data_IF_003678079344
#
_entry.id   IF_003678079344
#
_cell.length_a   1.000
_cell.length_b   1.000
_cell.length_c   1.000
_cell.angle_alpha   90.00
_cell.angle_beta   90.00
_cell.angle_gamma   90.00
#
_symmetry.space_group_name_H-M   'P 1'
#
loop_
_entity.id
_entity.type
_entity.pdbx_description
1 polymer ?
#
# COMPACT_ATOMS: atom_id res chain seq x y z
N UNK A 1 -27.69 -20.81 6.63
CA UNK A 1 -26.78 -20.25 5.89
C UNK A 1 -25.56 -21.01 5.65
N UNK A 2 -24.49 -21.10 4.82
CA UNK A 2 -23.14 -21.80 4.91
C UNK A 2 -22.35 -22.31 6.05
N UNK A 3 -21.94 -22.69 6.14
CA UNK A 3 -21.17 -22.92 7.30
C UNK A 3 -19.99 -22.61 7.08
N UNK A 4 -19.46 -21.60 7.91
CA UNK A 4 -18.38 -21.10 7.98
C UNK A 4 -17.50 -20.99 9.27
N UNK A 5 -16.12 -21.07 9.88
CA UNK A 5 -15.13 -21.08 10.69
C UNK A 5 -14.94 -20.15 11.59
N UNK A 6 -14.86 -18.86 10.62
CA UNK A 6 -14.82 -17.88 10.75
C UNK A 6 -15.37 -17.52 12.19
N UNK A 7 -14.99 -16.85 13.43
CA UNK A 7 -15.31 -16.15 14.40
C UNK A 7 -15.51 -17.60 15.45
N UNK A 8 -15.82 -18.77 15.22
CA UNK A 8 -15.81 -19.97 15.95
C UNK A 8 -14.00 -20.25 16.69
N UNK A 9 -13.62 -19.77 17.90
CA UNK A 9 -12.64 -20.18 18.37
C UNK A 9 -11.76 -21.41 18.65
N UNK A 10 -13.22 -22.34 18.79
CA UNK A 10 -12.33 -23.58 18.65
C UNK A 10 -12.76 -24.24 17.36
N UNK A 11 -12.96 -24.11 16.48
CA UNK A 11 -12.84 -24.44 15.20
C UNK A 11 -11.90 -25.52 15.00
N UNK A 12 -11.81 -26.87 14.02
CA UNK A 12 -10.90 -27.39 13.86
C UNK A 12 -10.72 -27.86 11.89
N UNK A 13 -10.26 -27.64 11.73
CA UNK A 13 -9.92 -28.02 10.05
C UNK A 13 -10.37 -29.76 9.94
N UNK A 14 -11.61 -29.71 9.71
CA UNK A 14 -12.35 -31.28 9.34
C UNK A 14 -13.48 -30.98 10.27
N UNK A 15 -14.31 -29.96 11.07
CA UNK A 15 -15.11 -30.01 11.76
C UNK A 15 -16.08 -30.05 10.43
N UNK A 16 -16.97 -31.20 10.07
CA UNK A 16 -18.32 -31.07 9.37
C UNK A 16 -19.44 -30.51 10.14
N UNK A 17 -19.86 -29.14 9.29
CA UNK A 17 -21.27 -28.33 9.93
C UNK A 17 -22.22 -28.61 8.58
N UNK A 18 -23.46 -28.94 9.07
CA UNK A 18 -24.46 -28.98 8.18
C UNK A 18 -24.94 -27.75 7.66
N UNK A 19 -24.98 -26.52 8.80
CA UNK A 19 -25.90 -25.23 8.46
C UNK A 19 -25.44 -24.68 9.57
N UNK A 20 -25.61 -23.79 9.60
CA UNK A 20 -25.86 -21.85 10.47
C UNK A 20 -26.71 -21.49 10.28
N UNK A 21 -27.40 -20.92 11.27
CA UNK A 21 -28.53 -20.31 12.05
C UNK A 21 -28.39 -19.28 12.63
N UNK A 22 -28.70 -17.99 12.32
CA UNK A 22 -28.73 -16.61 13.42
C UNK A 22 -29.64 -16.22 13.76
N UNK A 23 -30.40 -16.36 15.18
CA UNK A 23 -31.44 -16.20 15.85
C UNK A 23 -31.61 -14.87 16.51
N UNK A 24 -32.22 -13.80 16.45
CA UNK A 24 -31.94 -12.47 16.90
C UNK A 24 -32.61 -12.70 18.32
N UNK A 25 -31.88 -11.87 18.90
CA UNK A 25 -32.61 -11.50 20.55
C UNK A 25 -32.58 -9.87 21.13
N UNK A 26 -33.83 -9.88 21.61
CA UNK A 26 -34.69 -8.40 21.81
C UNK A 26 -34.75 -8.75 23.08
N UNK A 27 -34.70 -7.74 23.79
CA UNK A 27 -35.57 -7.24 25.36
C UNK A 27 -36.64 -6.67 25.81
N UNK A 28 -37.30 -6.23 24.55
CA UNK A 28 -38.72 -5.57 24.65
C UNK A 28 -39.08 -6.92 24.47
N UNK A 29 -40.75 -6.47 24.83
CA UNK A 29 -41.69 -7.78 24.54
C UNK A 29 -42.23 -8.00 23.27
N UNK A 30 -42.62 -8.76 22.45
CA UNK A 30 -42.98 -8.88 20.82
C UNK A 30 -44.19 -9.36 20.85
N UNK A 31 -45.28 -9.19 20.29
CA UNK A 31 -46.28 -10.07 19.62
C UNK A 31 -46.28 -10.91 18.95
N UNK A 32 -46.94 -11.86 18.55
CA UNK A 32 -47.39 -12.88 17.39
C UNK A 32 -46.98 -11.80 15.82
N UNK A 33 -47.42 -11.11 15.75
CA UNK A 33 -47.63 -10.24 14.48
C UNK A 33 -46.53 -9.60 14.02
N UNK A 34 -45.48 -9.57 14.86
CA UNK A 34 -44.40 -8.60 14.77
C UNK A 34 -43.53 -9.83 14.49
N UNK A 35 -43.67 -10.48 15.12
CA UNK A 35 -42.48 -11.55 14.92
C UNK A 35 -42.89 -12.66 13.04
N UNK A 36 -44.31 -12.98 13.17
CA UNK A 36 -44.54 -12.66 11.98
C UNK A 36 -43.86 -12.36 10.89
N UNK A 37 -44.09 -10.69 10.96
CA UNK A 37 -43.15 -9.88 9.78
C UNK A 37 -41.41 -10.16 9.71
N UNK A 38 -41.09 -10.20 11.24
CA UNK A 38 -39.62 -10.09 11.19
C UNK A 38 -39.49 -11.11 10.75
N UNK A 39 -40.17 -12.37 10.72
CA UNK A 39 -39.63 -14.21 9.93
C UNK A 39 -40.25 -13.51 8.16
N UNK A 40 -41.25 -13.08 7.67
CA UNK A 40 -41.81 -12.67 6.74
C UNK A 40 -40.49 -11.96 6.05
N UNK A 41 -39.78 -10.83 6.56
CA UNK A 41 -39.38 -9.81 5.71
C UNK A 41 -37.78 -10.74 6.01
N UNK A 42 -37.71 -11.44 6.88
CA UNK A 42 -36.70 -12.80 7.38
C UNK A 42 -35.05 -13.44 6.18
N UNK A 43 -34.86 -11.85 6.04
CA UNK A 43 -33.85 -12.12 4.77
C UNK A 43 -32.76 -11.17 4.75
N UNK A 44 -31.63 -11.46 5.81
CA UNK A 44 -30.27 -10.73 5.82
C UNK A 44 -29.72 -10.53 3.86
N UNK A 45 -29.64 -9.22 4.10
CA UNK A 45 -29.47 -8.50 2.59
C UNK A 45 -28.21 -7.19 3.24
N UNK A 46 -27.34 -7.75 1.70
CA UNK A 46 -25.90 -7.52 1.63
C UNK A 46 -26.58 -6.80 0.39
N UNK A 47 -26.64 -5.06 0.37
CA UNK A 47 -26.95 -4.70 -0.86
C UNK A 47 -28.48 -5.20 -1.42
N UNK A 48 -27.99 -5.70 -2.83
CA UNK A 48 -28.77 -6.35 -3.52
C UNK A 48 -29.53 -7.88 -3.27
N UNK A 49 -28.32 -8.27 -2.39
CA UNK A 49 -28.25 -10.05 -2.51
C UNK A 49 -28.70 -10.53 -1.24
N UNK A 50 -29.39 -11.78 -0.77
CA UNK A 50 -29.40 -12.41 0.02
C UNK A 50 -27.88 -12.83 1.12
N UNK A 51 -28.26 -12.81 2.32
CA UNK A 51 -26.45 -13.20 2.85
C UNK A 51 -26.28 -15.03 2.60
N UNK A 52 -25.40 -14.95 2.42
CA UNK A 52 -25.17 -16.58 2.48
C UNK A 52 -24.55 -17.44 3.32
N UNK A 53 -23.67 -16.74 4.02
CA UNK A 53 -22.48 -16.79 4.90
C UNK A 53 -22.48 -16.22 6.05
N UNK A 54 -21.85 -16.47 7.12
CA UNK A 54 -21.08 -15.54 8.44
C UNK A 54 -21.23 -13.95 7.79
N UNK A 55 -20.32 -13.84 6.95
CA UNK A 55 -19.63 -12.75 6.32
C UNK A 55 -20.79 -12.06 6.12
N UNK A 56 -21.63 -12.27 4.91
CA UNK A 56 -22.28 -11.70 4.16
C UNK A 56 -23.66 -11.06 5.51
N UNK A 57 -23.52 -11.91 6.82
CA UNK A 57 -24.62 -11.76 7.60
C UNK A 57 -24.26 -10.84 8.31
N UNK A 58 -22.65 -10.61 8.89
CA UNK A 58 -22.40 -9.80 9.83
C UNK A 58 -22.01 -8.09 8.89
N UNK A 59 -22.30 -8.31 7.31
CA UNK A 59 -22.54 -7.46 6.74
C UNK A 59 -24.02 -6.59 6.68
N UNK A 60 -24.79 -7.66 6.47
CA UNK A 60 -26.28 -7.28 6.31
C UNK A 60 -26.86 -6.95 8.00
N UNK A 61 -25.95 -6.85 9.08
CA UNK A 61 -26.71 -6.46 10.47
C UNK A 61 -25.71 -5.08 10.83
N UNK A 62 -25.00 -5.27 10.05
CA UNK A 62 -24.20 -4.15 10.44
C UNK A 62 -24.15 -2.79 9.13
N UNK A 63 -24.55 -3.11 8.00
CA UNK A 63 -25.13 -1.92 7.05
C UNK A 63 -26.55 -1.40 7.45
N UNK A 64 -27.64 -2.42 8.02
CA UNK A 64 -28.87 -2.04 7.88
C UNK A 64 -29.45 -2.80 9.35
N UNK A 65 -28.67 -3.23 9.93
CA UNK A 65 -29.31 -4.25 10.95
C UNK A 65 -29.83 -3.40 12.50
N UNK A 66 -30.17 -2.30 12.44
CA UNK A 66 -30.59 -1.27 13.57
C UNK A 66 -31.99 -1.10 13.22
N UNK A 67 -32.58 -1.49 12.39
CA UNK A 67 -33.97 -1.13 12.40
C UNK A 67 -34.57 -2.72 13.13
N UNK A 68 -35.70 -2.20 14.04
CA UNK A 68 -36.14 -3.45 14.43
C UNK A 68 -36.24 -3.85 15.99
N UNK A 69 -35.21 -2.87 17.06
CA UNK A 69 -35.11 -3.01 18.35
C UNK A 69 -35.06 -4.62 18.66
N UNK A 70 -33.81 -4.69 17.70
CA UNK A 70 -32.86 -6.29 17.72
C UNK A 70 -31.81 -5.91 18.54
N UNK A 71 -31.41 -6.58 19.61
CA UNK A 71 -30.22 -6.00 20.52
C UNK A 71 -29.22 -7.05 20.19
N UNK A 72 -29.33 -8.17 20.32
CA UNK A 72 -28.38 -9.00 19.58
C UNK A 72 -28.80 -10.27 18.65
N UNK A 73 -27.55 -10.94 18.61
CA UNK A 73 -27.73 -11.90 17.36
C UNK A 73 -26.66 -13.34 18.34
N UNK A 74 -27.78 -14.62 18.26
CA UNK A 74 -26.79 -15.63 18.71
C UNK A 74 -26.72 -16.73 17.23
N UNK A 75 -25.22 -16.76 17.09
CA UNK A 75 -24.76 -17.86 15.45
C UNK A 75 -24.76 -19.09 16.49
N UNK A 76 -25.25 -20.29 15.58
CA UNK A 76 -25.61 -21.63 15.91
C UNK A 76 -25.03 -22.37 15.02
N UNK A 77 -23.97 -23.64 14.65
CA UNK A 77 -23.52 -24.16 13.90
C UNK A 77 -24.06 -25.44 14.52
N UNK A 78 -24.58 -25.95 13.07
CA UNK A 78 -25.18 -27.44 13.64
C UNK A 78 -24.21 -28.48 13.04
N UNK A 79 -23.18 -29.07 14.26
CA UNK A 79 -21.83 -29.75 13.88
C UNK A 79 -22.64 -31.64 14.08
N UNK A 80 -21.58 -31.94 13.22
CA UNK A 80 -21.91 -33.82 13.15
C UNK A 80 -21.10 -34.03 14.17
N UNK A 81 -21.82 -34.92 15.27
CA UNK A 81 -21.44 -35.68 16.46
C UNK A 81 -21.99 -37.30 16.26
N UNK A 82 -21.01 -38.36 16.72
CA UNK A 82 -22.04 -39.78 16.17
C UNK A 82 -22.38 -39.78 15.00
N UNK A 83 -21.83 -40.18 14.11
CA UNK A 83 -22.22 -40.41 12.59
C UNK A 83 -23.50 -39.28 12.33
N UNK A 84 -24.81 -39.30 11.91
CA UNK A 84 -25.62 -37.99 11.59
C UNK A 84 -26.29 -37.03 12.49
N UNK A 85 -26.23 -37.60 13.38
CA UNK A 85 -26.59 -36.93 14.47
C UNK A 85 -25.86 -35.07 14.79
N UNK A 86 -26.35 -34.21 14.50
CA UNK A 86 -26.35 -32.78 14.35
C UNK A 86 -26.63 -32.08 15.75
N UNK A 87 -25.46 -31.40 16.17
CA UNK A 87 -25.91 -30.89 17.72
C UNK A 87 -25.55 -28.96 16.87
N UNK A 88 -26.91 -28.83 17.85
CA UNK A 88 -26.91 -26.65 17.47
C UNK A 88 -25.70 -26.23 18.81
N UNK A 89 -24.64 -25.75 18.21
CA UNK A 89 -23.81 -25.47 18.92
C UNK A 89 -23.70 -23.78 18.85
N UNK A 90 -23.97 -22.68 20.20
CA UNK A 90 -23.55 -21.62 19.83
C UNK A 90 -22.10 -21.46 19.93
N UNK A 91 -22.28 -20.79 18.66
CA UNK A 91 -20.40 -20.29 18.35
C UNK A 91 -20.29 -18.74 18.60
N UNK A 92 -21.08 -17.86 18.95
CA UNK A 92 -20.85 -16.74 19.81
C UNK A 92 -22.32 -15.97 19.83
N UNK A 93 -22.03 -14.28 20.58
CA UNK A 93 -23.01 -13.38 20.80
C UNK A 93 -22.77 -12.78 19.82
N UNK A 94 -23.68 -11.50 18.69
CA UNK A 94 -23.05 -10.74 17.52
C UNK A 94 -24.15 -9.32 18.22
N UNK A 95 -23.70 -8.33 18.63
CA UNK A 95 -24.44 -7.22 18.69
C UNK A 95 -24.18 -6.42 17.53
N UNK A 96 -25.38 -6.37 16.44
CA UNK A 96 -25.09 -4.91 15.88
C UNK A 96 -24.85 -3.75 15.64
N UNK A 97 -23.61 -3.53 15.03
CA UNK A 97 -22.92 -2.16 15.19
C UNK A 97 -22.77 -1.63 13.79
N UNK A 98 -23.54 -0.26 13.50
CA UNK A 98 -24.11 0.32 12.49
C UNK A 98 -22.27 0.92 11.58
N UNK A 99 -22.15 0.34 11.02
CA UNK A 99 -20.67 0.52 10.20
C UNK A 99 -20.76 0.64 8.89
N UNK A 100 -21.50 2.30 8.58
CA UNK A 100 -21.27 2.64 7.15
C UNK A 100 -20.12 2.52 6.37
N UNK A 101 -18.70 1.89 6.49
CA UNK A 101 -17.77 1.96 5.85
C UNK A 101 -17.75 0.31 5.56
N UNK A 102 -18.72 -0.72 6.13
CA UNK A 102 -19.10 -2.22 5.75
C UNK A 102 -19.44 -1.69 3.88
N UNK A 103 -19.82 -1.09 3.10
CA UNK A 103 -20.02 -0.29 2.06
C UNK A 103 -19.02 -1.00 1.01
N UNK A 104 -18.08 -0.55 1.67
CA UNK A 104 -16.58 -0.23 0.44
C UNK A 104 -16.68 -2.05 -0.01
N UNK A 105 -16.82 -3.09 0.88
CA UNK A 105 -16.73 -4.50 0.49
C UNK A 105 -17.12 -4.52 -0.79
N UNK A 106 -18.65 -3.81 -1.01
CA UNK A 106 -19.24 -4.38 -2.52
C UNK A 106 -18.09 -4.09 -3.64
N UNK A 107 -17.11 -3.51 -3.63
CA UNK A 107 -16.50 -3.76 -4.60
C UNK A 107 -15.21 -4.91 -4.82
N UNK A 108 -15.31 -5.86 -3.66
CA UNK A 108 -14.65 -6.81 -3.68
C UNK A 108 -15.59 -7.80 -3.93
N UNK A 109 -17.18 -7.83 -3.71
CA UNK A 109 -17.75 -8.97 -3.88
C UNK A 109 -17.83 -10.01 -4.71
N UNK A 110 -17.47 -9.42 -5.66
CA UNK A 110 -17.23 -9.88 -7.65
C UNK A 110 -15.81 -11.57 -6.95
N UNK A 111 -14.87 -10.59 -6.91
CA UNK A 111 -13.32 -11.34 -6.92
C UNK A 111 -13.23 -12.19 -5.54
N UNK A 112 -14.00 -11.48 -4.02
CA UNK A 112 -14.24 -12.71 -3.21
C UNK A 112 -14.73 -13.83 -3.69
N UNK A 113 -15.53 -13.81 -4.30
CA UNK A 113 -16.78 -14.92 -4.46
C UNK A 113 -16.08 -15.91 -5.26
N UNK A 114 -15.16 -15.34 -6.24
CA UNK A 114 -14.23 -16.24 -7.37
C UNK A 114 -13.12 -16.74 -6.13
N UNK A 115 -12.72 -15.92 -5.89
CA UNK A 115 -11.29 -16.52 -4.64
C UNK A 115 -11.17 -17.23 -3.30
N UNK A 116 -13.24 -17.04 -3.07
CA UNK A 116 -13.62 -18.40 -2.05
C UNK A 116 -13.23 -19.19 -2.71
N UNK A 117 -14.01 -19.51 -3.95
CA UNK A 117 -14.17 -20.77 -4.53
C UNK A 117 -13.15 -21.47 -5.02
N UNK A 118 -12.03 -20.64 -5.60
CA UNK A 118 -10.52 -21.34 -5.60
C UNK A 118 -9.72 -21.65 -3.94
N UNK A 119 -9.85 -20.71 -2.98
CA UNK A 119 -9.33 -21.49 -2.30
C UNK A 119 -9.57 -22.42 -1.28
N UNK A 120 -10.96 -23.02 -1.30
CA UNK A 120 -12.03 -24.25 -0.62
C UNK A 120 -11.66 -25.02 -1.49
N UNK A 121 -11.02 -25.28 -2.49
CA UNK A 121 -10.23 -26.51 -2.90
C UNK A 121 -9.30 -26.81 -2.31
N UNK A 122 -9.68 -28.34 -2.48
CA UNK A 122 -8.66 -29.13 -1.54
C UNK A 122 -7.10 -29.55 -1.90
N UNK A 123 -7.14 -28.90 -3.34
CA UNK A 123 -5.82 -28.98 -3.92
C UNK A 123 -5.36 -27.60 -4.13
N UNK A 124 -5.99 -26.75 -3.21
CA UNK A 124 -5.26 -25.51 -2.84
C UNK A 124 -4.14 -25.48 -1.94
N UNK A 125 -3.12 -24.56 -1.98
CA UNK A 125 -2.09 -24.63 -1.39
C UNK A 125 -2.19 -24.58 0.07
N UNK A 126 -1.48 -24.99 1.07
CA UNK A 126 -1.61 -24.66 1.98
C UNK A 126 -1.38 -22.86 2.95
N UNK A 127 -0.44 -22.09 1.84
CA UNK A 127 -0.17 -20.61 2.22
C UNK A 127 -1.33 -19.69 1.60
N UNK A 128 -1.89 -20.13 0.38
CA UNK A 128 -3.34 -19.92 -0.17
C UNK A 128 -4.40 -20.26 0.95
N UNK A 129 -5.02 -21.44 1.51
CA UNK A 129 -5.57 -21.74 2.57
C UNK A 129 -6.05 -21.20 3.41
N UNK A 130 -4.36 -20.68 4.12
CA UNK A 130 -4.28 -19.58 5.28
C UNK A 130 -4.62 -18.64 5.42
N UNK A 131 -3.70 -17.80 4.31
CA UNK A 131 -4.40 -16.33 3.94
C UNK A 131 -5.92 -16.30 3.20
N UNK A 132 -6.85 -16.98 2.58
CA UNK A 132 -8.38 -16.71 2.64
C UNK A 132 -8.20 -17.00 4.24
N UNK A 133 -8.43 -17.68 5.42
CA UNK A 133 -8.47 -17.48 6.50
C UNK A 133 -8.49 -16.35 7.27
N UNK A 134 -6.94 -15.73 6.95
CA UNK A 134 -7.00 -14.49 7.51
C UNK A 134 -7.56 -13.22 6.99
N UNK A 135 -7.74 -13.77 5.48
CA UNK A 135 -9.21 -12.35 5.23
C UNK A 135 -10.44 -12.58 5.29
N UNK A 136 -10.89 -14.22 5.66
CA UNK A 136 -12.09 -13.92 5.96
C UNK A 136 -12.64 -13.50 7.75
N UNK A 137 -11.65 -13.64 8.67
CA UNK A 137 -11.77 -13.27 9.99
C UNK A 137 -11.27 -11.60 10.25
N UNK A 138 -10.44 -10.88 9.07
CA UNK A 138 -10.56 -9.32 9.27
C UNK A 138 -11.67 -8.85 8.31
N UNK A 139 -12.18 -9.53 7.68
CA UNK A 139 -13.91 -8.96 6.55
C UNK A 139 -14.74 -9.17 7.92
N UNK A 140 -14.71 -10.44 8.67
CA UNK A 140 -15.90 -10.70 9.47
C UNK A 140 -15.60 -9.40 10.60
N UNK A 141 -14.35 -9.35 11.63
CA UNK A 141 -14.18 -8.72 12.43
C UNK A 141 -14.40 -7.33 11.74
N UNK A 142 -13.93 -6.53 11.01
CA UNK A 142 -14.13 -5.62 10.38
C UNK A 142 -15.80 -5.28 10.35
N UNK A 143 -16.67 -6.01 9.72
CA UNK A 143 -17.90 -5.77 9.83
C UNK A 143 -18.93 -5.83 10.93
N UNK A 144 -18.60 -6.55 11.71
CA UNK A 144 -18.79 -6.21 13.79
C UNK A 144 -18.23 -5.28 14.04
N UNK A 145 -17.30 -3.87 13.45
CA UNK A 145 -16.64 -2.98 14.32
C UNK A 145 -15.58 -3.01 15.29
N UNK A 146 -15.17 -4.57 15.22
CA UNK A 146 -13.66 -4.87 16.03
C UNK A 146 -12.39 -4.49 15.64
N UNK A 147 -12.31 -4.58 13.97
CA UNK A 147 -11.25 -4.27 13.27
C UNK A 147 -11.54 -3.18 12.59
N UNK A 148 -10.61 -2.28 12.11
CA UNK A 148 -10.78 -1.32 11.41
C UNK A 148 -10.65 -1.78 9.86
N UNK A 149 -10.91 -0.57 8.36
CA UNK A 149 -10.46 -1.25 7.38
C UNK A 149 -9.50 -1.21 6.79
N UNK A 150 -8.48 -0.66 7.68
CA UNK A 150 -7.11 -0.70 7.21
C UNK A 150 -6.64 -2.00 7.44
N UNK A 151 -7.00 -2.47 8.44
CA UNK A 151 -7.09 -4.52 8.49
C UNK A 151 -7.03 -5.39 7.69
N UNK A 152 -8.47 -5.09 7.40
CA UNK A 152 -8.96 -5.90 5.68
C UNK A 152 -7.78 -5.24 4.17
N UNK A 153 -7.67 -4.04 4.07
CA UNK A 153 -6.68 -3.94 3.38
C UNK A 153 -5.55 -4.08 3.28
N UNK A 154 -4.86 -4.52 4.65
CA UNK A 154 -3.22 -5.05 5.12
C UNK A 154 -3.71 -6.64 4.38
N UNK A 155 -4.90 -7.21 4.98
CA UNK A 155 -4.89 -9.01 4.53
C UNK A 155 -5.14 -8.71 3.08
N UNK A 156 -6.21 -8.24 2.28
CA UNK A 156 -5.95 -8.24 0.93
C UNK A 156 -4.21 -8.15 0.43
N UNK A 157 -3.44 -6.83 0.37
CA UNK A 157 -1.79 -7.15 0.15
C UNK A 157 -1.24 -8.24 0.43
N UNK A 158 -1.14 -8.86 1.51
CA UNK A 158 -1.04 -10.15 2.13
C UNK A 158 -1.44 -11.30 0.98
N UNK A 159 -3.37 -11.51 0.92
CA UNK A 159 -3.07 -12.29 -0.19
C UNK A 159 -2.50 -11.93 -1.66
N UNK A 160 -2.49 -10.65 -2.15
CA UNK A 160 -1.90 -10.96 -3.63
C UNK A 160 -0.44 -11.09 -3.80
N UNK A 161 0.30 -10.83 -2.55
CA UNK A 161 1.64 -11.55 -2.06
C UNK A 161 1.97 -13.28 -2.30
N UNK A 162 0.91 -13.89 -1.57
CA UNK A 162 0.59 -15.22 -1.36
C UNK A 162 0.44 -15.59 -2.79
N UNK A 163 -0.35 -15.21 -3.69
CA UNK A 163 -1.00 -15.61 -4.25
C UNK A 163 0.15 -15.19 -6.21
N UNK A 164 1.15 -14.44 -5.63
CA UNK A 164 1.72 -13.81 -6.84
C UNK A 164 2.84 -14.83 -6.59
N UNK A 165 3.54 -15.51 -5.49
CA UNK A 165 4.02 -16.94 -5.20
C UNK A 165 3.62 -17.93 -5.80
N UNK A 166 2.38 -18.36 -6.20
CA UNK A 166 1.50 -19.55 -6.33
C UNK A 166 1.04 -19.19 -7.92
N UNK A 167 1.96 -18.40 -8.48
CA UNK A 167 1.06 -18.98 -9.74
C UNK A 167 1.05 -19.57 -10.89
N UNK A 168 0.98 -21.14 -10.75
CA UNK A 168 0.82 -22.54 -11.26
C UNK A 168 -0.32 -22.28 -10.87
N UNK A 169 -0.78 -22.56 -9.44
CA UNK A 169 -2.35 -22.34 -8.96
C UNK A 169 -3.22 -21.36 -9.37
N UNK A 170 -2.73 -20.06 -9.58
CA UNK A 170 -3.47 -19.20 -9.91
C UNK A 170 -3.81 -19.24 -11.47
N UNK A 171 -2.91 -19.93 -13.04
CA UNK A 171 -3.18 -20.48 -13.62
C UNK A 171 -4.25 -21.49 -13.60
N UNK A 172 -4.26 -22.73 -13.27
CA UNK A 172 -4.67 -23.63 -12.90
C UNK A 172 -6.67 -23.05 -12.68
N UNK A 173 -6.59 -22.15 -11.67
CA UNK A 173 -8.08 -21.81 -11.39
C UNK A 173 -8.45 -20.61 -11.64
N UNK A 174 -7.66 -20.04 -12.61
CA UNK A 174 -8.18 -18.87 -13.72
C UNK A 174 -8.31 -17.43 -12.61
N UNK A 175 -7.32 -17.44 -11.43
CA UNK A 175 -7.88 -16.16 -10.48
C UNK A 175 -7.15 -14.91 -10.93
N UNK A 176 -8.03 -13.96 -11.08
CA UNK A 176 -7.97 -12.58 -11.47
C UNK A 176 -7.03 -11.87 -10.64
N UNK A 177 -5.94 -11.19 -11.05
CA UNK A 177 -5.35 -10.25 -10.08
C UNK A 177 -6.60 -9.71 -9.34
N UNK A 178 -6.52 -9.26 -8.23
CA UNK A 178 -7.27 -8.53 -7.12
C UNK A 178 -7.84 -7.06 -8.13
N UNK A 179 -8.92 -6.64 -8.17
CA UNK A 179 -9.40 -5.11 -9.11
C UNK A 179 -8.66 -4.18 -7.97
N UNK A 180 -8.13 -3.42 -8.86
CA UNK A 180 -7.68 -1.42 -8.16
C UNK A 180 -9.10 -0.99 -7.69
N UNK A 181 -8.79 -0.61 -6.29
CA UNK A 181 -9.77 -0.22 -5.75
C UNK A 181 -10.03 1.04 -5.41
N UNK A 182 -11.39 2.05 -5.23
CA UNK A 182 -11.41 3.23 -4.98
C UNK A 182 -10.34 3.85 -4.46
N UNK A 183 -9.92 4.98 -4.55
CA UNK A 183 -9.25 6.10 -3.70
C UNK A 183 -10.06 6.42 -2.55
N UNK A 184 -10.97 6.35 -2.16
CA UNK A 184 -12.05 6.36 -0.91
C UNK A 184 -11.73 6.05 0.19
N UNK A 185 -10.75 4.07 -0.06
CA UNK A 185 -10.35 3.55 0.82
C UNK A 185 -9.18 4.43 1.42
N UNK A 186 -8.63 5.46 0.65
CA UNK A 186 -7.18 5.94 1.72
C UNK A 186 -7.69 6.61 2.21
N UNK A 187 -9.30 7.79 2.49
CA UNK A 187 -9.41 8.13 3.61
C UNK A 187 -10.20 7.47 4.67
N UNK A 188 -10.86 6.15 4.31
CA UNK A 188 -11.55 5.25 5.41
C UNK A 188 -10.41 4.66 6.59
N UNK A 189 -9.76 4.03 5.56
CA UNK A 189 -8.28 3.38 6.15
C UNK A 189 -7.23 4.46 7.33
N UNK A 190 -7.18 5.75 7.15
CA UNK A 190 -5.99 6.64 7.40
C UNK A 190 -6.53 6.79 9.11
N UNK A 191 -5.38 6.13 9.52
CA UNK A 191 -4.94 5.93 11.15
C UNK A 191 -4.06 6.87 11.47
N UNK A 192 -4.05 8.14 11.21
CA UNK A 192 -2.92 9.50 11.53
C UNK A 192 -1.78 8.74 11.54
N UNK A 193 -1.55 7.48 11.51
CA UNK A 193 -0.01 6.99 12.28
C UNK A 193 1.11 7.46 10.93
N UNK A 194 2.22 7.54 11.21
CA UNK A 194 3.26 7.47 11.08
C UNK A 194 3.73 6.80 9.64
N UNK A 195 3.33 5.48 10.14
CA UNK A 195 3.50 3.78 9.30
C UNK A 195 2.59 3.97 7.99
N UNK A 196 1.75 4.83 8.56
CA UNK A 196 0.25 4.65 7.34
C UNK A 196 0.59 5.94 6.52
N UNK A 197 1.29 7.04 6.95
CA UNK A 197 1.97 8.11 5.82
C UNK A 197 2.84 7.72 4.68
N UNK A 198 3.80 7.09 5.43
CA UNK A 198 5.27 6.72 5.00
C UNK A 198 4.81 5.35 3.66
N UNK A 199 3.84 4.40 4.10
CA UNK A 199 3.38 3.54 3.31
C UNK A 199 2.61 4.22 2.41
N UNK A 200 1.33 5.06 2.18
CA UNK A 200 0.70 5.67 1.36
C UNK A 200 1.81 6.58 0.50
N UNK A 201 2.84 7.26 0.56
CA UNK A 201 3.49 7.78 0.12
C UNK A 201 4.59 6.65 -0.97
N UNK A 202 4.94 5.54 -0.06
CA UNK A 202 5.48 4.22 -1.26
C UNK A 202 4.22 4.00 -2.37
N UNK A 203 3.13 3.58 -1.98
CA UNK A 203 2.14 3.13 -2.95
C UNK A 203 1.80 4.32 -4.25
N UNK A 204 2.22 5.42 -3.79
CA UNK A 204 2.09 6.39 -4.67
C UNK A 204 2.73 6.75 -5.84
N UNK A 205 3.72 5.83 -5.74
CA UNK A 205 5.13 5.54 -6.61
C UNK A 205 4.63 4.43 -7.57
N UNK A 206 3.46 3.74 -7.87
CA UNK A 206 3.24 2.59 -8.56
C UNK A 206 3.66 0.84 -7.98
N UNK A 207 4.26 1.49 -6.55
CA UNK A 207 4.64 -0.04 -5.53
C UNK A 207 3.66 -1.42 -6.15
N UNK A 208 2.58 -1.75 -6.59
CA UNK A 208 2.21 -2.68 -6.84
C UNK A 208 3.16 -3.77 -8.14
N UNK A 209 3.33 -2.63 -9.18
CA UNK A 209 4.36 -3.54 -10.16
C UNK A 209 5.19 -4.20 -9.71
N UNK A 210 5.98 -3.26 -8.66
CA UNK A 210 7.27 -3.45 -8.28
C UNK A 210 7.15 -4.66 -6.94
N UNK A 211 6.05 -5.01 -6.20
CA UNK A 211 5.65 -6.07 -4.95
C UNK A 211 4.99 -7.38 -5.91
N UNK A 212 4.22 -7.46 -7.07
CA UNK A 212 3.60 -8.37 -7.63
C UNK A 212 3.64 -8.71 -9.02
N UNK A 213 3.62 -9.58 -9.55
CA UNK A 213 3.63 -9.46 -11.34
C UNK A 213 2.47 -9.48 -11.72
N UNK A 214 2.00 -8.28 -11.14
CA UNK A 214 1.07 -7.93 -11.76
C UNK A 214 0.74 -6.69 -13.16
N UNK A 215 0.67 -6.67 -14.13
CA UNK A 215 0.93 -5.89 -14.82
C UNK A 215 -0.83 -5.04 -15.95
N UNK A 216 -0.93 -4.29 -16.24
CA UNK A 216 -2.30 -3.66 -16.90
C UNK A 216 -1.26 -4.39 -18.87
N UNK A 217 -2.56 -4.68 -19.10
CA UNK A 217 -2.60 -5.55 -20.49
C UNK A 217 -3.00 -4.07 -21.11
N UNK A 218 -2.09 -3.92 -22.41
CA UNK A 218 -2.77 -2.79 -22.73
C UNK A 218 -3.31 -3.14 -24.56
N UNK A 219 -3.39 -4.89 -24.71
CA UNK A 219 -4.17 -4.94 -25.59
C UNK A 219 -6.17 -5.41 -25.04
N UNK A 220 -5.73 -5.76 -23.58
CA UNK A 220 -7.45 -5.54 -22.82
C UNK A 220 -7.72 -4.20 -22.35
N UNK A 221 -8.11 -3.39 -23.23
CA UNK A 221 -8.37 -2.06 -22.54
C UNK A 221 -7.66 -2.12 -21.18
N UNK A 222 -6.47 -1.99 -20.54
CA UNK A 222 -5.81 -2.04 -19.47
C UNK A 222 -6.19 -2.39 -18.54
N UNK A 223 -6.84 -3.83 -18.39
CA UNK A 223 -7.38 -4.92 -17.93
C UNK A 223 -6.05 -5.13 -16.59
N UNK A 224 -6.41 -5.63 -15.58
CA UNK A 224 -4.63 -6.46 -14.67
C UNK A 224 -4.40 -7.91 -14.80
N UNK A 225 -3.52 -7.80 -15.16
CA UNK A 225 -3.21 -9.72 -16.07
C UNK A 225 -1.95 -9.75 -14.45
N UNK A 226 -1.96 -11.09 -14.16
CA UNK A 226 -1.04 -12.03 -14.04
C UNK A 226 0.12 -11.71 -15.45
N UNK A 227 1.38 -11.89 -15.22
CA UNK A 227 2.39 -12.10 -15.88
C UNK A 227 3.02 -13.38 -15.91
N UNK A 228 3.64 -13.94 -16.77
CA UNK A 228 4.10 -15.54 -16.32
C UNK A 228 5.54 -15.42 -16.30
N UNK A 229 5.95 -13.93 -17.37
CA UNK A 229 7.52 -14.11 -17.82
C UNK A 229 8.52 -13.02 -16.80
N UNK A 230 9.59 -13.58 -15.61
CA UNK A 230 9.93 -12.53 -15.29
C UNK A 230 10.25 -11.53 -16.32
N UNK A 231 9.89 -10.16 -15.88
CA UNK A 231 10.31 -9.28 -16.77
C UNK A 231 11.24 -8.30 -16.14
N UNK A 232 11.59 -8.79 -14.56
CA UNK A 232 12.77 -8.01 -14.20
C UNK A 232 11.76 -6.36 -13.91
N UNK A 233 11.16 -6.24 -13.92
CA UNK A 233 10.17 -5.11 -12.53
C UNK A 233 9.76 -5.59 -11.34
N UNK A 234 9.21 -6.47 -11.11
CA UNK A 234 8.80 -7.17 -10.27
C UNK A 234 10.13 -7.24 -9.09
N UNK A 235 10.89 -6.32 -8.16
CA UNK A 235 11.94 -6.39 -6.91
C UNK A 235 11.83 -7.16 -5.84
N UNK A 236 10.45 -7.03 -5.18
CA UNK A 236 10.45 -7.29 -4.17
C UNK A 236 10.69 -8.49 -3.69
N UNK A 237 11.39 -9.09 -3.03
CA UNK A 237 11.73 -10.49 -2.21
C UNK A 237 11.44 -10.98 -1.13
N UNK A 238 10.93 -11.59 -0.52
CA UNK A 238 11.51 -12.05 1.36
C UNK A 238 12.60 -11.79 1.74
N UNK A 239 12.46 -10.35 2.47
CA UNK A 239 13.73 -9.81 3.13
C UNK A 239 13.17 -8.39 4.06
N UNK A 240 14.04 -8.00 4.36
CA UNK A 240 13.66 -6.64 5.25
C UNK A 240 13.12 -5.72 4.32
N UNK A 241 12.58 -4.59 4.82
CA UNK A 241 11.67 -3.68 4.27
C UNK A 241 12.92 -2.84 3.41
N UNK A 242 14.09 -2.33 4.35
CA UNK A 242 14.92 -1.53 3.72
C UNK A 242 15.93 -2.18 2.79
N UNK A 243 16.25 -3.26 2.52
CA UNK A 243 16.48 -4.24 1.92
C UNK A 243 15.42 -3.66 0.21
N UNK A 244 14.56 -4.17 0.21
CA UNK A 244 13.82 -3.97 -0.89
C UNK A 244 13.46 -2.85 -1.53
N UNK A 245 13.03 -1.26 -0.43
CA UNK A 245 13.29 -0.11 -0.85
C UNK A 245 14.89 0.34 -1.51
N UNK A 246 16.03 -0.38 -1.00
CA UNK A 246 17.24 -0.09 -1.60
C UNK A 246 17.04 -0.93 -3.10
N UNK A 247 16.87 -1.73 -3.21
CA UNK A 247 16.67 -3.32 -4.48
C UNK A 247 15.81 -1.80 -5.54
N UNK A 248 14.76 -1.46 -4.82
CA UNK A 248 14.36 -0.95 -5.59
C UNK A 248 14.28 0.48 -6.13
N UNK A 249 15.07 1.59 -5.61
CA UNK A 249 15.79 1.93 -5.94
C UNK A 249 16.66 1.83 -6.75
N UNK A 250 17.70 0.82 -6.59
CA UNK A 250 18.72 0.56 -7.65
C UNK A 250 18.07 0.00 -9.08
N UNK A 251 17.06 -0.41 -8.94
CA UNK A 251 16.42 -1.06 -10.02
C UNK A 251 15.52 0.12 -10.89
N UNK A 252 15.46 1.12 -10.37
CA UNK A 252 14.83 2.35 -10.79
C UNK A 252 15.81 3.19 -11.54
N UNK A 253 16.70 3.57 -11.02
CA UNK A 253 18.41 4.13 -11.44
C UNK A 253 18.43 3.30 -12.51
N UNK A 254 18.95 2.16 -12.79
CA UNK A 254 19.12 1.25 -13.92
C UNK A 254 17.82 1.30 -14.87
N UNK A 255 16.79 1.54 -14.96
CA UNK A 255 15.75 1.65 -15.33
C UNK A 255 15.89 2.99 -16.47
N UNK A 256 16.33 4.04 -15.50
CA UNK A 256 16.65 5.08 -15.71
C UNK A 256 17.89 5.25 -17.00
N UNK A 257 18.74 4.68 -16.93
CA UNK A 257 19.98 4.93 -17.62
C UNK A 257 19.56 4.00 -18.86
N UNK A 258 18.60 3.30 -18.92
CA UNK A 258 18.05 2.03 -20.04
C UNK A 258 17.73 3.62 -21.12
N UNK A 259 16.73 4.47 -20.34
CA UNK A 259 16.31 5.07 -20.81
C UNK A 259 16.57 6.17 -21.50
N UNK A 260 17.77 7.15 -20.84
CA UNK A 260 18.55 7.91 -21.29
C UNK A 260 19.46 7.39 -22.36
N UNK A 261 19.90 6.00 -22.51
CA UNK A 261 20.63 5.57 -23.27
C UNK A 261 19.27 5.48 -24.78
N UNK A 262 18.80 4.94 -24.49
CA UNK A 262 17.87 4.49 -25.84
C UNK A 262 17.54 6.07 -26.57
N UNK A 263 17.04 7.35 -25.74
CA UNK A 263 16.85 8.29 -26.09
C UNK A 263 17.89 8.96 -27.12
N UNK A 264 18.89 8.98 -26.33
CA UNK A 264 20.32 9.52 -26.97
C UNK A 264 20.49 8.64 -28.60
N UNK A 265 20.24 7.21 -28.44
CA UNK A 265 20.45 6.31 -29.18
C UNK A 265 19.33 6.85 -30.69
N UNK A 266 18.19 7.31 -30.07
CA UNK A 266 16.73 7.13 -31.13
C UNK A 266 17.13 8.90 -31.75
N UNK A 267 18.03 10.16 -31.11
CA UNK A 267 18.48 11.28 -31.56
C UNK A 267 18.87 11.14 -32.58
N UNK A 268 20.05 10.23 -32.77
CA UNK A 268 21.04 10.04 -34.06
C UNK A 268 20.64 9.53 -35.02
N UNK A 269 19.88 8.80 -35.02
CA UNK A 269 18.51 8.42 -36.42
C UNK A 269 17.63 9.45 -36.97
N UNK A 270 18.11 10.63 -37.65
CA UNK A 270 16.80 11.11 -37.78
C UNK A 270 16.34 10.22 -39.55
N UNK A 271 14.69 9.71 -38.63
CA UNK A 271 13.65 9.65 -39.17
C UNK A 271 12.16 10.01 -38.73
N UNK A 272 12.00 11.04 -39.50
CA UNK A 272 10.80 12.04 -39.19
C UNK A 272 9.58 11.92 -38.62
N UNK A 273 9.21 10.53 -39.59
CA UNK A 273 8.23 9.56 -39.19
C UNK A 273 7.43 9.19 -37.95
N UNK A 274 8.97 9.14 -36.96
CA UNK A 274 8.29 8.36 -35.17
C UNK A 274 7.82 9.39 -34.17
N UNK A 275 7.65 10.36 -34.37
CA UNK A 275 7.82 11.85 -33.58
C UNK A 275 6.10 11.94 -33.03
N UNK A 276 4.85 11.18 -33.47
CA UNK A 276 3.51 11.11 -33.00
C UNK A 276 3.30 9.73 -32.47
N UNK A 277 3.89 9.02 -32.52
CA UNK A 277 4.36 7.42 -31.21
C UNK A 277 4.84 8.20 -29.66
N UNK A 278 5.70 8.92 -29.69
CA UNK A 278 6.79 9.48 -28.63
C UNK A 278 5.83 10.42 -27.75
N UNK A 279 4.93 11.02 -28.26
CA UNK A 279 3.90 12.09 -27.29
C UNK A 279 3.48 11.51 -26.37
N UNK A 280 2.92 10.36 -26.23
CA UNK A 280 1.99 9.33 -25.35
C UNK A 280 2.77 8.40 -24.48
N UNK A 281 4.19 7.70 -24.65
CA UNK A 281 4.87 7.80 -23.37
C UNK A 281 5.78 8.88 -22.79
N UNK A 282 6.04 9.75 -23.55
CA UNK A 282 6.02 11.03 -22.19
C UNK A 282 5.26 11.81 -21.37
N UNK A 283 4.09 11.80 -21.77
CA UNK A 283 2.59 11.95 -21.23
C UNK A 283 2.56 10.52 -19.94
N UNK A 284 2.97 9.24 -20.16
CA UNK A 284 2.73 8.49 -19.02
C UNK A 284 3.83 9.17 -17.84
N UNK A 285 5.09 9.65 -18.03
CA UNK A 285 6.06 10.17 -17.04
C UNK A 285 5.54 11.36 -16.56
N UNK A 286 5.34 12.04 -16.94
CA UNK A 286 4.65 13.43 -16.71
C UNK A 286 3.12 13.00 -15.79
N UNK A 287 2.72 11.61 -16.19
CA UNK A 287 1.69 11.40 -15.34
C UNK A 287 1.39 10.98 -14.23
N UNK A 288 2.51 10.08 -13.95
CA UNK A 288 3.06 9.50 -12.57
C UNK A 288 3.75 10.77 -11.88
N UNK A 289 4.11 11.93 -12.12
CA UNK A 289 4.16 12.95 -10.87
C UNK A 289 3.55 13.99 -10.29
N UNK A 290 2.14 13.41 -11.19
CA UNK A 290 1.49 14.50 -10.79
C UNK A 290 0.19 13.42 -9.56
N UNK A 291 0.47 12.17 -9.44
CA UNK A 291 -0.25 11.78 -7.87
C UNK A 291 0.44 11.34 -7.34
N UNK A 292 2.07 11.61 -7.14
CA UNK A 292 2.89 11.25 -5.97
C UNK A 292 2.04 12.07 -4.59
N UNK A 293 2.23 11.41 -3.75
CA UNK A 293 1.80 11.46 -1.88
C UNK A 293 2.97 12.13 -1.21
N UNK A 294 3.57 13.16 -0.69
CA UNK A 294 4.73 13.81 -0.69
C UNK A 294 4.50 13.28 0.82
N UNK A 295 5.60 13.34 1.52
CA UNK A 295 6.30 12.95 3.02
C UNK A 295 6.23 14.22 3.96
N UNK A 296 6.35 13.83 4.95
CA UNK A 296 6.98 15.27 5.83
C UNK A 296 7.74 14.92 6.19
N UNK A 297 9.29 15.97 6.68
CA UNK A 297 10.34 15.93 7.07
C UNK A 297 10.52 15.15 8.18
N UNK A 298 9.39 15.23 9.35
CA UNK A 298 8.72 14.82 10.85
C UNK A 298 9.34 13.12 10.40
N UNK A 299 8.41 12.76 9.50
CA UNK A 299 8.05 11.30 9.44
C UNK A 299 9.59 10.61 8.89
N UNK A 300 10.28 11.41 8.06
CA UNK A 300 11.63 10.91 7.50
C UNK A 300 12.37 10.87 8.53
N UNK A 301 12.86 11.28 9.53
CA UNK A 301 13.31 11.92 10.92
C UNK A 301 13.41 10.45 11.41
N UNK A 302 11.48 10.43 12.14
CA UNK A 302 11.36 9.27 12.36
C UNK A 302 11.87 8.08 11.84
N UNK A 303 11.21 7.71 10.77
CA UNK A 303 11.99 6.51 9.70
C UNK A 303 13.56 6.31 9.92
N UNK A 304 14.31 7.38 10.04
CA UNK A 304 16.17 7.14 9.81
C UNK A 304 16.33 7.03 11.48
N UNK A 305 15.68 7.52 12.14
CA UNK A 305 15.86 7.09 13.98
C UNK A 305 15.63 5.74 13.98
N UNK A 306 14.67 4.78 13.60
CA UNK A 306 14.15 3.37 13.92
C UNK A 306 13.15 3.62 14.66
N UNK A 307 11.85 4.99 14.88
CA UNK A 307 11.25 5.04 15.84
C UNK A 307 9.49 4.21 14.89
N UNK A 308 9.87 3.83 13.70
CA UNK A 308 8.98 2.99 12.88
C UNK A 308 8.64 1.85 13.03
N UNK A 309 7.48 1.09 12.83
CA UNK A 309 7.51 -0.72 12.51
C UNK A 309 7.76 -0.53 10.95
N UNK A 310 8.57 -1.24 10.41
CA UNK A 310 9.01 -1.31 9.48
C UNK A 310 8.06 -2.33 8.39
N UNK A 311 8.15 -3.25 9.66
CA UNK A 311 6.57 -4.43 9.22
C UNK A 311 5.52 -4.26 9.17
N UNK A 312 4.84 -3.07 9.83
CA UNK A 312 3.92 -2.20 9.77
C UNK A 312 3.43 -1.57 8.19
N UNK A 313 4.87 -0.65 8.13
CA UNK A 313 5.11 -0.07 7.14
C UNK A 313 4.62 -0.89 5.69
N UNK A 314 5.36 -2.15 5.70
CA UNK A 314 5.26 -3.02 4.27
C UNK A 314 4.00 -3.36 4.33
N UNK A 315 2.63 -4.06 5.37
CA UNK A 315 2.23 -4.27 5.46
C UNK A 315 1.03 -3.62 4.61
N UNK A 316 1.05 -2.59 5.31
CA UNK A 316 0.18 -1.19 5.13
C UNK A 316 0.48 -0.70 3.50
N UNK A 317 1.69 -0.62 3.02
CA UNK A 317 2.24 -0.64 1.52
C UNK A 317 1.98 -1.61 0.74
N UNK A 318 1.22 -2.27 1.11
CA UNK A 318 1.32 -3.40 0.18
C UNK A 318 -0.38 -3.15 -0.09
N UNK A 319 -1.02 -2.97 0.98
CA UNK A 319 -2.80 -2.99 1.03
C UNK A 319 -3.07 -1.71 0.02
N UNK A 320 -2.49 -0.63 0.26
CA UNK A 320 -2.50 0.22 -0.49
C UNK A 320 -1.85 0.51 -1.81
N UNK A 321 -1.10 -0.41 -2.37
CA UNK A 321 -0.79 -0.25 -3.87
C UNK A 321 -2.18 -0.86 -4.31
N UNK A 322 -2.73 -1.68 -4.23
CA UNK A 322 -3.77 -1.58 -4.69
C UNK A 322 -4.81 -1.34 -4.93
N UNK A 323 -5.04 0.40 -4.19
CA UNK A 323 -6.20 1.59 -4.23
C UNK A 323 -5.52 2.69 -5.38
N UNK A 324 -6.55 3.21 -6.22
CA UNK A 324 -6.33 4.31 -6.85
C UNK A 324 -5.41 5.50 -6.33
N UNK A 325 -4.72 5.79 -6.64
CA UNK A 325 -4.20 7.15 -5.78
C UNK A 325 -4.74 8.62 -6.81
N UNK A 326 -5.18 9.31 -6.04
CA UNK A 326 -4.92 10.83 -6.39
C UNK A 326 -4.00 11.01 -5.78
N UNK A 327 -3.74 12.75 -6.07
CA UNK A 327 -2.94 13.33 -5.37
C UNK A 327 -3.35 14.16 -4.16
N UNK A 328 -2.56 13.80 -2.95
CA UNK A 328 -2.86 13.89 -1.83
C UNK A 328 -1.16 14.82 -0.66
N UNK A 329 -1.46 15.58 -0.71
CA UNK A 329 -0.35 16.49 0.61
C UNK A 329 -0.06 15.92 1.57
N UNK A 330 0.11 15.33 2.38
CA UNK A 330 0.26 15.10 3.62
C UNK A 330 0.74 15.97 4.24
N UNK A 331 0.27 16.28 5.86
CA UNK A 331 0.53 17.90 6.36
C UNK A 331 2.25 18.02 6.41
N UNK A 332 1.73 19.69 6.39
CA UNK A 332 2.96 20.28 6.65
C UNK A 332 3.74 19.93 7.60
N UNK A 333 5.04 20.08 7.92
CA UNK A 333 6.35 19.15 9.02
C UNK A 333 6.05 20.34 10.32
N UNK A 334 5.80 19.94 11.45
CA UNK A 334 6.53 20.65 12.51
C UNK A 334 8.20 20.64 12.66
N UNK A 335 8.99 20.93 13.47
CA UNK A 335 10.53 21.41 13.45
C UNK A 335 11.33 20.55 13.82
N UNK A 336 11.15 19.22 13.69
CA UNK A 336 12.71 18.04 13.97
C UNK A 336 13.44 18.80 13.36
N UNK A 337 14.93 18.86 13.81
CA UNK A 337 16.56 18.96 13.25
C UNK A 337 16.29 17.75 11.95
N UNK A 338 16.60 17.89 11.17
CA UNK A 338 16.69 16.79 9.87
C UNK A 338 18.59 16.48 9.73
N UNK A 339 18.67 14.93 9.72
CA UNK A 339 20.19 14.94 9.46
C UNK A 339 21.18 14.87 8.55
N UNK A 340 22.15 15.94 8.95
CA UNK A 340 23.17 16.56 8.03
C UNK A 340 23.08 15.48 6.66
N UNK A 341 23.59 13.98 7.20
CA UNK A 341 23.57 13.24 6.27
C UNK A 341 22.47 12.90 5.26
N UNK A 342 21.32 12.39 5.53
CA UNK A 342 20.19 12.51 4.79
C UNK A 342 20.19 13.69 3.80
N UNK A 343 20.10 15.16 4.30
CA UNK A 343 19.94 16.08 4.19
C UNK A 343 21.24 16.44 2.35
N UNK A 344 22.35 16.40 2.44
CA UNK A 344 23.46 16.18 1.73
C UNK A 344 23.27 15.29 0.51
N UNK A 345 22.19 13.74 0.72
CA UNK A 345 22.03 12.69 -0.45
C UNK A 345 21.05 12.95 -0.74
N UNK A 346 19.54 13.30 0.11
CA UNK A 346 18.86 13.45 -0.69
C UNK A 346 18.32 14.98 -1.64
N UNK A 347 19.27 15.99 -1.26
CA UNK A 347 19.33 16.81 -2.45
C UNK A 347 20.24 16.47 -3.70
N UNK A 348 20.94 15.52 -3.73
CA UNK A 348 21.87 15.09 -4.74
C UNK A 348 21.25 14.45 -5.34
N UNK A 349 20.37 13.53 -5.20
CA UNK A 349 19.30 12.56 -4.94
C UNK A 349 18.64 12.98 -6.33
N UNK A 350 17.64 14.11 -5.73
CA UNK A 350 16.87 14.60 -6.34
C UNK A 350 16.85 15.30 -8.01
N UNK A 351 18.04 15.28 -8.30
CA UNK A 351 18.78 15.46 -9.78
C UNK A 351 17.80 16.77 -10.16
N UNK A 352 16.65 17.09 -10.35
CA UNK A 352 16.06 18.36 -10.99
C UNK A 352 15.28 19.42 -9.72
N UNK A 353 16.13 20.77 -9.65
CA UNK A 353 16.12 21.86 -8.45
C UNK A 353 15.33 22.82 -9.50
N UNK A 354 14.21 23.24 -9.47
CA UNK A 354 13.06 24.04 -9.84
C UNK A 354 13.94 26.06 -9.56
N UNK A 355 14.30 26.49 -10.66
CA UNK A 355 14.21 28.04 -10.35
C UNK A 355 13.70 28.82 -9.58
N UNK A 356 12.66 28.63 -9.70
CA UNK A 356 11.27 29.22 -9.29
C UNK A 356 11.26 29.15 -7.54
N UNK A 357 11.65 27.81 -7.00
CA UNK A 357 11.96 27.90 -5.55
C UNK A 357 13.05 28.01 -5.15
N UNK A 358 14.15 28.17 -5.65
CA UNK A 358 15.51 28.24 -5.68
C UNK A 358 15.52 29.78 -5.74
N UNK A 359 15.00 30.47 -6.07
CA UNK A 359 14.78 31.80 -6.38
C UNK A 359 13.68 32.58 -4.87
N UNK A 360 13.06 31.76 -4.50
CA UNK A 360 12.14 32.36 -3.42
C UNK A 360 12.61 31.56 -1.88
N UNK A 361 13.74 30.73 -2.45
CA UNK A 361 14.40 30.06 -0.65
C UNK A 361 15.63 30.84 -0.50
N UNK A 362 16.41 31.06 -1.32
CA UNK A 362 18.11 31.13 -1.53
C UNK A 362 18.18 32.42 -2.17
N UNK A 363 16.91 33.37 -2.71
CA UNK A 363 17.00 34.89 -2.58
C UNK A 363 18.23 35.09 -4.40
N UNK A 364 18.79 34.00 -4.86
CA UNK A 364 19.26 33.72 -5.92
C UNK A 364 19.02 33.63 -7.00
N UNK A 365 19.12 34.54 -8.10
CA UNK A 365 18.99 34.30 -9.70
C UNK A 365 19.59 33.45 -10.55
N UNK A 366 18.75 32.47 -10.44
CA UNK A 366 19.11 31.09 -11.32
C UNK A 366 18.22 31.59 -12.95
N UNK A 367 19.06 31.06 -13.86
CA UNK A 367 19.05 31.20 -15.28
C UNK A 367 17.87 30.51 -15.76
N UNK A 368 18.33 29.10 -15.19
CA UNK A 368 17.93 27.97 -15.60
C UNK A 368 17.38 27.02 -14.30
N UNK A 369 16.36 26.42 -14.71
CA UNK A 369 16.48 25.15 -13.69
C UNK A 369 17.51 24.13 -13.20
N UNK A 370 18.31 23.56 -12.14
CA UNK A 370 19.61 23.04 -12.19
C UNK A 370 19.47 21.45 -12.07
N UNK A 371 20.29 21.19 -13.53
CA UNK A 371 20.07 19.77 -13.18
C UNK A 371 21.45 18.88 -12.96
N UNK A 372 21.25 18.46 -11.33
CA UNK A 372 22.51 17.40 -10.79
C UNK A 372 22.70 16.52 -11.35
N UNK A 373 23.78 16.13 -11.70
CA UNK A 373 24.60 15.07 -12.44
C UNK A 373 24.40 13.12 -11.86
N UNK A 374 24.00 12.42 -12.69
CA UNK A 374 23.35 11.41 -11.90
C UNK A 374 24.75 10.27 -11.08
N UNK A 375 24.59 9.90 -9.62
CA UNK A 375 25.90 9.06 -8.98
C UNK A 375 25.58 8.13 -8.37
N UNK A 376 25.25 6.92 -9.16
CA UNK A 376 24.89 5.54 -8.62
C UNK A 376 25.94 5.00 -7.66
N UNK A 377 27.33 5.69 -7.33
CA UNK A 377 28.19 4.85 -6.69
C UNK A 377 27.43 5.40 -4.98
N UNK A 378 26.75 6.49 -5.10
CA UNK A 378 26.19 7.47 -3.87
C UNK A 378 25.03 6.20 -2.82
N UNK A 379 24.15 5.94 -4.00
CA UNK A 379 23.33 4.84 -3.53
C UNK A 379 23.96 3.71 -2.93
N UNK A 380 25.19 2.84 -3.67
CA UNK A 380 25.25 1.57 -3.34
C UNK A 380 26.18 1.79 -2.11
N UNK A 381 27.29 3.07 -2.25
CA UNK A 381 27.61 3.23 -1.01
C UNK A 381 27.25 3.51 0.61
N UNK A 382 26.21 3.97 0.04
CA UNK A 382 24.75 3.98 1.24
C UNK A 382 24.45 2.73 2.09
N UNK A 383 24.15 1.79 0.52
CA UNK A 383 23.56 0.45 0.77
C UNK A 383 24.62 -0.62 1.74
N UNK A 384 25.92 -0.43 1.12
CA UNK A 384 27.02 -0.76 1.93
C UNK A 384 26.95 -0.44 3.61
N UNK A 385 26.59 0.57 3.56
CA UNK A 385 26.83 1.35 5.32
C UNK A 385 27.94 2.08 5.44
N UNK A 386 28.32 2.36 4.28
CA UNK A 386 29.38 3.31 4.24
C UNK A 386 28.88 4.90 3.95
N UNK A 387 28.46 5.45 4.95
CA UNK A 387 27.96 7.24 5.01
C UNK A 387 29.07 7.79 4.58
N UNK A 388 30.37 7.87 5.00
CA UNK A 388 31.29 8.97 4.91
C UNK A 388 31.53 8.98 3.69
N UNK A 389 32.08 7.77 3.00
CA UNK A 389 32.34 8.39 1.15
C UNK A 389 30.82 8.63 0.85
N UNK A 390 30.08 8.42 0.77
CA UNK A 390 28.71 8.64 0.37
C UNK A 390 28.65 10.12 0.44
N UNK A 391 28.89 10.52 1.88
CA UNK A 391 28.61 12.22 2.09
C UNK A 391 29.59 13.27 1.24
N UNK A 392 31.13 11.96 1.43
CA UNK A 392 32.22 13.14 0.58
C UNK A 392 31.52 13.66 -1.06
N UNK A 393 31.28 12.27 -1.35
CA UNK A 393 30.93 11.99 -2.98
C UNK A 393 29.79 12.88 -3.08
N UNK A 394 28.62 13.32 -2.22
CA UNK A 394 27.60 14.07 -2.45
C UNK A 394 27.92 15.82 -2.41
N UNK A 395 28.69 16.03 -1.15
CA UNK A 395 29.59 17.57 -1.28
C UNK A 395 29.92 17.54 -2.30
N UNK A 396 31.42 16.83 -2.71
CA UNK A 396 31.90 17.22 -3.89
C UNK A 396 30.93 17.17 -5.50
N UNK A 397 29.98 16.55 -5.41
CA UNK A 397 28.88 16.88 -6.46
C UNK A 397 28.46 17.91 -6.51
N UNK A 398 28.00 18.63 -4.88
CA UNK A 398 27.20 19.40 -4.60
C UNK A 398 28.46 20.97 -5.19
N UNK A 399 29.51 20.57 -4.97
CA UNK A 399 30.69 21.87 -5.44
C UNK A 399 30.32 22.41 -6.84
N UNK A 400 30.74 20.59 -7.37
CA UNK A 400 30.95 20.66 -8.79
C UNK A 400 29.56 21.56 -9.64
N UNK A 401 28.18 21.41 -9.33
CA UNK A 401 27.21 21.65 -9.53
C UNK A 401 26.63 23.29 -9.25
N UNK A 402 28.15 23.93 -8.26
CA UNK A 402 28.14 25.84 -8.06
C UNK A 402 27.05 25.85 -6.54
N UNK A 403 26.94 24.66 -6.11
CA UNK A 403 26.92 24.59 -4.53
C UNK A 403 27.13 24.86 -3.46
N UNK A 404 28.08 25.53 -2.13
CA UNK A 404 28.66 25.39 -1.44
C UNK A 404 28.60 24.80 -0.12
N UNK A 405 28.07 23.53 0.33
CA UNK A 405 27.99 23.13 1.20
C UNK A 405 28.83 23.46 2.54
N UNK A 406 28.58 24.09 3.74
CA UNK A 406 29.25 23.98 4.86
C UNK A 406 30.23 23.00 5.63
N UNK A 407 29.51 21.81 5.39
CA UNK A 407 30.30 20.40 5.63
C UNK A 407 30.84 19.88 4.91
N UNK A 408 32.36 20.12 5.13
CA UNK A 408 33.94 20.16 3.99
C UNK A 408 34.48 18.55 4.15
N UNK A 409 33.62 17.88 5.69
CA UNK A 409 34.11 16.54 5.87
C UNK A 409 32.74 15.70 5.78
N UNK A 410 33.12 14.86 5.28
CA UNK A 410 32.35 12.92 5.23
C UNK A 410 31.91 13.16 6.34
N UNK A 411 30.76 12.80 6.78
CA UNK A 411 29.72 12.50 7.91
C UNK A 411 29.55 10.64 8.15
N UNK A 412 30.16 11.08 9.59
CA UNK A 412 29.99 9.58 10.05
C UNK A 412 28.41 9.43 10.90
N UNK A 413 27.57 8.12 10.34
CA UNK A 413 26.56 7.44 10.63
C UNK A 413 26.70 5.96 11.03
N UNK A 414 26.24 5.60 11.68
CA UNK A 414 26.27 4.40 11.81
C UNK A 414 25.73 3.36 10.78
N UNK A 415 26.40 2.01 10.52
CA UNK A 415 25.73 1.39 9.05
C UNK A 415 24.18 0.90 9.07
N UNK A 416 23.64 0.72 10.37
CA UNK A 416 22.01 0.88 10.37
C UNK A 416 21.34 1.87 9.77
N UNK A 417 21.51 3.16 10.49
CA UNK A 417 21.55 4.49 10.16
C UNK A 417 21.36 4.78 8.56
N UNK A 418 22.56 4.53 8.19
CA UNK A 418 23.30 4.84 6.96
C UNK A 418 22.90 3.99 5.68
N UNK A 419 22.02 2.83 6.44
CA UNK A 419 21.24 2.03 5.42
C UNK A 419 19.16 2.54 5.38
N UNK A 420 19.13 3.12 7.04
CA UNK A 420 18.15 3.89 7.04
C UNK A 420 17.91 4.70 6.15
N UNK A 421 18.94 5.44 6.17
CA UNK A 421 19.14 7.07 4.88
C UNK A 421 18.96 6.64 3.47
N UNK A 422 19.38 5.69 3.09
CA UNK A 422 19.58 4.96 1.88
C UNK A 422 18.49 4.66 1.04
N UNK A 423 17.42 3.87 1.98
CA UNK A 423 16.13 3.28 1.76
C UNK A 423 15.12 4.06 1.95
N UNK A 424 15.22 5.64 2.68
CA UNK A 424 14.20 7.10 2.98
C UNK A 424 14.63 7.73 1.24
N UNK A 425 15.45 7.86 0.73
CA UNK A 425 15.45 8.26 -0.69
C UNK A 425 13.91 7.62 -1.41
N UNK A 426 13.61 6.81 -1.27
CA UNK A 426 12.83 6.30 -2.05
C UNK A 426 11.62 7.11 -1.47
N UNK A 427 11.07 8.20 -0.40
CA UNK A 427 10.12 8.22 0.22
C UNK A 427 10.09 9.83 -0.71
N UNK A 428 8.72 10.38 -1.38
CA UNK A 428 8.74 11.45 -2.11
C UNK A 428 8.62 12.43 -1.27
N UNK A 429 9.65 13.53 -1.39
CA UNK A 429 9.22 14.96 -0.59
C UNK A 429 9.23 16.19 -1.68
N UNK A 430 8.57 17.09 -0.60
CA UNK A 430 7.85 18.27 -1.46
C UNK A 430 9.27 18.70 -1.94
N UNK A 431 9.24 19.60 -3.23
CA UNK A 431 9.83 19.93 -3.82
C UNK A 431 10.43 21.27 -2.78
N UNK A 432 9.89 21.64 -2.28
CA UNK A 432 9.79 22.85 -1.50
C UNK A 432 11.09 22.56 -0.08
N UNK A 433 10.19 21.60 0.36
CA UNK A 433 11.12 20.82 1.22
C UNK A 433 12.92 20.56 0.94
N UNK A 434 13.20 19.96 -0.14
CA UNK A 434 14.67 19.70 -0.75
C UNK A 434 15.31 21.26 -0.73
N UNK A 435 14.53 22.18 -1.28
CA UNK A 435 15.22 23.32 -1.39
C UNK A 435 15.62 23.81 0.01
N UNK A 436 14.90 23.26 0.86
CA UNK A 436 14.85 24.01 2.53
C UNK A 436 15.85 23.28 2.77
N UNK A 437 16.10 22.07 2.68
CA UNK A 437 17.34 20.99 2.93
C UNK A 437 18.75 21.62 2.40
N UNK A 438 18.30 21.85 1.32
CA UNK A 438 19.54 22.74 0.61
C UNK A 438 20.08 23.97 1.32
N UNK A 439 18.99 24.84 1.69
CA UNK A 439 19.76 26.33 2.35
C UNK A 439 20.21 25.74 3.71
N UNK A 440 19.78 24.54 4.31
CA UNK A 440 20.18 24.32 5.69
C UNK A 440 21.27 23.66 5.68
N UNK A 441 21.89 23.24 4.38
CA UNK A 441 24.00 23.22 4.13
C UNK A 441 24.55 23.74 3.67
N UNK A 442 24.19 24.83 3.01
CA UNK A 442 24.68 25.87 2.04
C UNK A 442 25.16 26.87 3.33
N UNK A 443 26.03 27.06 2.93
CA UNK A 443 26.66 28.33 4.28
C UNK A 443 26.32 29.71 2.96
N UNK A 444 25.72 30.16 2.94
CA UNK A 444 25.36 31.29 2.13
C UNK A 444 25.65 32.97 2.78
N UNK A 445 27.09 33.46 2.35
CA UNK A 445 27.71 34.70 2.34
C UNK A 445 26.84 35.49 2.43
N UNK A 446 26.24 36.44 3.60
CA UNK A 446 25.36 37.31 3.30
C UNK A 446 26.36 38.20 2.69
N UNK A 447 26.14 38.46 1.33
CA UNK A 447 26.72 39.49 0.27
C UNK A 447 25.78 40.73 1.24
N UNK A 448 27.06 41.41 2.06
CA UNK A 448 27.00 42.61 2.91
C UNK A 448 26.76 44.06 1.17
N UNK A 449 25.55 44.26 1.21
CA UNK A 449 25.42 45.81 0.60
C UNK A 449 26.54 46.41 0.66
N UNK A 450 27.99 46.60 -0.25
CA UNK A 450 29.02 47.94 -0.35
C UNK A 450 28.83 47.99 -1.77
#
# INVERSE_FOLDING_TARGET
>A
MRPSFVGYGSAADGDEARAELWIPLWSAPTGLRELQLLFNEGRAKVGRKTARDAIDFARAISSRGVVRGIDEFIRYGFQVRNGLSYFAIPLGRFQPKLNPKVDRLVELDFWLAFFQSAASDAKAPASVRRVHRVLQTALFEFSLGKRGLLDVLIALGEVEAVLNRSLKFIEEKSIPPLPSLKSTWVKDCDDSSVEFRLALALASRGLRQRLVQVRQDKEKHGKLVWVKERDGKTTWHNGSLIDNLIDLLQREDLEREQKEKQQAQSSDSEDEDELVAKSNDDKSTKSQDKNLVTVALDDIVRWIWGEVDDARVEAIARGLSLVKMYRRCLKKSDSLPVPAAYTLVKVTHHRALKKELLHRVLKKNFSKDVSLPRVPALLNQLASGDCLSATELATRRLHASGFNPAIERGIYESPEKTRRIAASLVFPISEWDVVCLLNQICEFEQEEDR
#
